data_IF_696567207017
#
_entry.id   IF_696567207017
#
_cell.length_a   1.000
_cell.length_b   1.000
_cell.length_c   1.000
_cell.angle_alpha   90.00
_cell.angle_beta   90.00
_cell.angle_gamma   90.00
#
_symmetry.space_group_name_H-M   'P 1'
#
loop_
_entity.id
_entity.type
_entity.pdbx_description
1 polymer ?
#
# COMPACT_ATOMS: atom_id res chain seq x y z
N UNK A 1 -5.28 0.81 -11.63
CA UNK A 1 -4.66 2.02 -11.12
C UNK A 1 -6.01 3.42 -12.18
N UNK A 2 -6.73 3.46 -11.41
CA UNK A 2 -7.46 5.04 -11.19
C UNK A 2 -8.09 5.04 -12.88
N UNK A 3 -7.75 6.16 -14.06
CA UNK A 3 -7.91 6.44 -15.07
C UNK A 3 -6.90 5.59 -16.18
N UNK A 4 -6.17 4.93 -15.63
CA UNK A 4 -5.03 4.68 -16.76
C UNK A 4 -5.35 2.95 -16.98
N UNK A 5 -5.82 2.35 -16.18
CA UNK A 5 -6.10 0.92 -15.92
C UNK A 5 -5.17 0.21 -15.53
N UNK A 6 -4.13 0.58 -16.26
CA UNK A 6 -3.01 -0.88 -15.17
C UNK A 6 -1.63 0.76 -14.91
N UNK A 7 -1.15 0.05 -13.92
CA UNK A 7 0.11 0.54 -13.16
C UNK A 7 1.25 1.15 -14.47
N UNK A 8 1.70 0.22 -15.10
CA UNK A 8 2.50 0.32 -16.25
C UNK A 8 1.96 1.73 -17.32
N UNK A 9 0.98 2.09 -17.51
CA UNK A 9 0.31 3.20 -18.09
C UNK A 9 0.21 4.03 -16.93
N UNK A 10 0.01 4.21 -16.15
CA UNK A 10 0.46 5.06 -14.73
C UNK A 10 1.60 5.49 -14.70
N UNK A 11 2.61 4.90 -14.87
CA UNK A 11 4.21 5.17 -14.71
C UNK A 11 4.63 6.05 -15.89
N UNK A 12 4.03 5.08 -17.08
CA UNK A 12 4.21 5.99 -18.33
C UNK A 12 4.53 7.81 -18.08
N UNK A 13 2.84 7.73 -18.31
CA UNK A 13 2.20 9.22 -18.07
C UNK A 13 3.24 9.83 -16.96
N UNK A 14 2.92 9.28 -15.97
CA UNK A 14 4.15 10.29 -15.29
C UNK A 14 5.38 10.55 -15.15
N UNK A 15 6.21 9.51 -15.38
CA UNK A 15 7.12 9.97 -15.79
C UNK A 15 7.52 10.87 -17.22
N UNK A 16 6.84 10.44 -17.85
CA UNK A 16 6.70 11.83 -19.43
C UNK A 16 6.31 13.15 -18.92
N UNK A 17 5.44 13.31 -18.18
CA UNK A 17 4.74 14.39 -17.42
C UNK A 17 6.13 15.21 -16.17
N UNK A 18 6.94 14.61 -15.89
CA UNK A 18 8.39 14.92 -14.90
C UNK A 18 9.06 15.48 -16.18
N UNK A 19 9.68 14.54 -16.76
CA UNK A 19 10.64 14.63 -17.59
C UNK A 19 10.54 15.88 -18.08
N UNK A 20 8.95 16.59 -19.05
CA UNK A 20 8.75 17.57 -19.96
C UNK A 20 8.89 18.82 -19.04
N UNK A 21 9.11 18.82 -17.02
CA UNK A 21 9.06 20.19 -16.55
C UNK A 21 10.39 19.72 -16.18
N UNK A 22 11.41 18.69 -16.03
CA UNK A 22 12.74 18.96 -15.94
C UNK A 22 13.61 17.53 -16.29
N UNK A 23 14.35 17.43 -17.09
CA UNK A 23 15.07 16.18 -17.92
C UNK A 23 15.83 15.71 -16.64
N UNK A 24 15.81 14.31 -17.03
CA UNK A 24 16.16 13.46 -15.59
C UNK A 24 15.20 13.04 -14.35
N UNK A 25 13.88 13.78 -14.02
CA UNK A 25 12.98 14.21 -12.84
C UNK A 25 12.34 12.57 -13.50
N UNK A 26 11.93 12.42 -14.67
CA UNK A 26 11.03 11.16 -14.33
C UNK A 26 11.93 9.84 -14.17
N UNK A 27 12.88 9.40 -14.17
CA UNK A 27 13.92 8.54 -13.69
C UNK A 27 13.67 8.42 -12.50
N UNK A 28 13.96 9.17 -11.87
CA UNK A 28 13.93 10.01 -10.65
C UNK A 28 12.92 9.78 -9.73
N UNK A 29 11.75 9.57 -10.41
CA UNK A 29 10.34 9.53 -9.86
C UNK A 29 9.74 8.59 -10.18
N UNK A 30 10.08 7.98 -11.17
CA UNK A 30 9.70 6.32 -11.27
C UNK A 30 10.20 5.02 -10.01
N UNK A 31 11.66 6.03 -9.87
CA UNK A 31 12.28 5.03 -8.80
C UNK A 31 11.68 5.32 -7.83
N UNK A 32 11.98 6.68 -7.55
CA UNK A 32 10.89 6.97 -5.88
C UNK A 32 9.61 6.21 -5.70
N UNK A 33 8.65 6.00 -6.48
CA UNK A 33 7.76 5.51 -6.99
C UNK A 33 7.80 3.72 -6.71
N UNK A 34 8.82 3.22 -6.95
CA UNK A 34 8.69 1.59 -6.98
C UNK A 34 9.70 1.43 -4.98
N UNK A 35 10.61 2.64 -5.41
CA UNK A 35 10.91 2.44 -3.57
C UNK A 35 10.05 2.65 -2.83
N UNK A 36 8.88 3.73 -2.64
CA UNK A 36 7.82 3.73 -1.67
C UNK A 36 7.26 2.67 -1.35
N UNK A 37 7.47 1.30 -2.38
CA UNK A 37 6.71 0.44 -2.14
C UNK A 37 7.07 -0.26 -0.11
N UNK A 38 8.73 -0.81 -0.47
CA UNK A 38 9.31 -1.11 0.48
C UNK A 38 9.25 -0.06 1.78
N UNK A 39 9.60 1.28 1.85
CA UNK A 39 10.60 2.11 2.34
C UNK A 39 9.32 2.90 2.68
N UNK A 40 8.24 2.63 2.60
CA UNK A 40 6.79 3.50 3.32
C UNK A 40 5.85 2.50 3.11
N UNK A 41 4.97 2.20 2.26
CA UNK A 41 3.79 1.14 2.30
C UNK A 41 3.60 0.48 3.30
N UNK A 42 4.89 -1.03 2.92
CA UNK A 42 5.22 -2.09 4.05
C UNK A 42 5.56 -1.80 5.47
N UNK A 43 6.03 -0.84 5.91
CA UNK A 43 6.32 -0.72 7.30
C UNK A 43 5.11 0.38 7.57
N UNK A 44 4.58 1.26 6.82
CA UNK A 44 3.11 1.59 7.80
C UNK A 44 2.27 0.57 8.03
N UNK A 45 1.95 -0.66 7.04
CA UNK A 45 0.97 -1.69 7.14
C UNK A 45 1.65 -2.34 8.74
N UNK A 46 3.16 -2.55 8.43
CA UNK A 46 3.31 -3.39 9.88
C UNK A 46 3.41 -2.90 10.77
N UNK A 47 3.72 -1.30 10.74
CA UNK A 47 3.27 -0.53 11.82
C UNK A 47 1.89 -0.51 12.59
N UNK A 48 1.06 -0.56 12.38
CA UNK A 48 -0.51 0.11 12.58
C UNK A 48 -0.73 -1.37 12.62
N UNK A 49 -0.70 -2.36 12.21
CA UNK A 49 -1.05 -3.81 12.11
C UNK A 49 -0.35 -4.08 13.63
N UNK A 50 0.86 -4.11 13.95
CA UNK A 50 1.38 -4.52 15.37
C UNK A 50 0.69 -4.03 16.76
N UNK A 51 0.52 -2.54 16.13
CA UNK A 51 -0.20 -1.39 17.24
C UNK A 51 -1.17 -1.66 17.72
N UNK A 52 -2.13 -2.37 16.70
CA UNK A 52 -3.44 -2.83 17.23
C UNK A 52 -3.96 -4.57 17.40
N UNK A 53 -2.74 -4.78 17.30
CA UNK A 53 -2.75 -6.80 17.24
C UNK A 53 -2.05 -7.60 18.26
N UNK A 54 -2.14 -8.40 18.94
CA UNK A 54 -0.95 -8.76 19.75
C UNK A 54 0.00 -9.58 18.92
N UNK A 55 0.12 -9.85 17.48
CA UNK A 55 0.61 -10.40 16.73
C UNK A 55 1.79 -9.78 15.99
N UNK A 56 2.83 -10.42 15.82
CA UNK A 56 4.10 -9.52 15.18
C UNK A 56 4.30 -10.01 14.12
N UNK A 57 4.59 -9.31 12.89
CA UNK A 57 4.43 -9.41 11.70
C UNK A 57 5.89 -8.84 10.92
N UNK A 58 6.42 -9.31 10.17
CA UNK A 58 7.66 -8.90 9.40
C UNK A 58 8.33 -10.24 8.83
N UNK A 59 9.36 -9.65 7.76
CA UNK A 59 9.69 -10.78 6.19
C UNK A 59 10.76 -11.55 7.46
N UNK A 60 11.38 -11.38 8.85
CA UNK A 60 12.42 -12.09 9.41
C UNK A 60 12.08 -13.00 10.69
N UNK A 61 10.72 -12.98 10.31
CA UNK A 61 10.11 -14.07 11.45
C UNK A 61 9.80 -15.71 10.96
N UNK A 62 10.30 -16.46 11.92
CA UNK A 62 10.01 -17.61 11.41
C UNK A 62 8.13 -18.43 12.06
N UNK A 63 7.42 -17.70 10.74
CA UNK A 63 5.86 -18.01 11.12
C UNK A 63 5.41 -18.95 10.71
N UNK A 64 4.62 -20.10 11.40
CA UNK A 64 4.00 -20.80 10.45
C UNK A 64 2.78 -20.04 9.78
N UNK A 65 2.51 -19.34 9.45
CA UNK A 65 1.23 -18.84 8.47
C UNK A 65 2.51 -17.12 8.00
N UNK A 66 1.89 -17.09 7.06
CA UNK A 66 2.32 -16.19 5.75
C UNK A 66 1.18 -15.80 5.57
N UNK A 67 1.83 -14.14 5.26
CA UNK A 67 0.70 -13.29 4.40
C UNK A 67 1.27 -12.31 3.31
N UNK A 68 0.63 -12.45 2.20
CA UNK A 68 0.77 -11.94 1.19
C UNK A 68 -0.69 -10.86 0.49
N UNK A 69 0.65 -9.32 1.05
CA UNK A 69 -0.51 -8.21 0.53
C UNK A 69 0.10 -7.44 -0.90
N UNK A 70 -1.11 -7.68 -1.46
CA UNK A 70 -1.13 -7.58 -3.10
C UNK A 70 -2.02 -6.37 -2.91
N UNK A 71 -1.67 -5.30 -4.06
CA UNK A 71 -1.86 -4.29 -4.62
C UNK A 71 -2.94 -4.56 -5.59
N UNK A 72 -4.04 -4.15 -5.37
CA UNK A 72 -5.33 -4.29 -6.70
C UNK A 72 -5.27 -2.86 -7.34
N UNK A 73 -5.58 -2.20 -6.41
CA UNK A 73 -5.70 -0.80 -6.89
C UNK A 73 -5.21 0.21 -6.20
N UNK A 74 -4.47 1.59 -6.64
CA UNK A 74 -4.59 2.53 -5.69
C UNK A 74 -5.12 4.05 -7.01
N UNK A 75 -5.31 4.92 -6.54
CA UNK A 75 -5.80 6.50 -6.91
C UNK A 75 -5.11 7.14 -6.34
N UNK A 76 -4.01 7.93 -6.14
CA UNK A 76 -2.74 8.82 -5.63
C UNK A 76 -3.67 9.55 -5.05
N UNK A 77 -4.72 10.22 -5.46
CA UNK A 77 -5.33 11.80 -4.52
C UNK A 77 -4.17 13.04 -5.40
N UNK A 78 -4.57 13.96 -4.80
CA UNK A 78 -3.32 15.68 -4.70
C UNK A 78 -3.10 16.24 -3.68
N UNK A 79 -2.39 16.83 -3.52
CA UNK A 79 -2.67 18.04 -2.81
C UNK A 79 -1.95 19.51 -3.35
N UNK A 80 -2.31 20.48 -3.88
CA UNK A 80 -2.11 21.59 -4.26
C UNK A 80 -2.50 23.16 -3.85
N UNK A 81 -2.25 22.79 -2.23
CA UNK A 81 -2.34 23.97 -0.97
C UNK A 81 -3.52 24.34 -0.87
N UNK A 82 -4.32 24.53 -1.93
CA UNK A 82 -5.51 25.39 -1.83
C UNK A 82 -6.78 23.98 -1.78
N UNK A 83 -6.78 22.84 -2.65
CA UNK A 83 -7.83 21.73 -2.96
C UNK A 83 -6.60 20.61 -2.70
N UNK A 84 -7.33 19.41 -1.73
CA UNK A 84 -6.85 18.36 -1.45
C UNK A 84 -7.47 17.17 -1.94
N UNK A 85 -7.18 16.12 -2.12
CA UNK A 85 -7.91 14.65 -2.54
C UNK A 85 -6.73 13.35 -1.75
N UNK A 86 -7.69 12.81 -1.02
CA UNK A 86 -6.56 11.62 -0.26
C UNK A 86 -6.24 10.62 -1.30
N UNK A 87 -5.55 9.77 -1.24
CA UNK A 87 -5.28 8.35 -1.55
C UNK A 87 -6.40 7.56 -1.27
N UNK A 88 -6.85 6.41 -1.95
CA UNK A 88 -7.59 5.55 -1.39
C UNK A 88 -6.45 4.50 -2.47
N UNK A 89 -6.47 3.12 -1.52
CA UNK A 89 -6.14 1.80 -1.77
C UNK A 89 -7.30 0.64 -1.59
N UNK A 90 -6.69 0.06 -2.71
CA UNK A 90 -7.21 -1.62 -2.53
C UNK A 90 -6.67 -2.74 -2.36
N UNK A 91 -6.55 -3.21 -1.62
CA UNK A 91 -5.65 -4.33 -1.12
C UNK A 91 -6.19 -5.98 -1.20
N UNK A 92 -5.36 -6.83 -1.22
CA UNK A 92 -5.69 -8.24 -1.57
C UNK A 92 -4.83 -8.74 -0.17
N UNK A 93 -5.24 -9.24 0.88
CA UNK A 93 -4.77 -9.87 1.76
C UNK A 93 -4.56 -11.52 1.95
N UNK A 94 -3.40 -12.14 1.19
CA UNK A 94 -3.76 -13.73 0.98
C UNK A 94 -3.30 -14.58 2.06
N UNK A 95 -3.93 -15.14 3.03
CA UNK A 95 -3.33 -16.02 4.52
C UNK A 95 -3.02 -17.39 3.85
N UNK A 96 -1.74 -17.91 4.12
CA UNK A 96 -1.25 -19.70 4.00
C UNK A 96 -0.06 -19.86 5.01
N UNK A 97 0.03 -20.95 5.03
CA UNK A 97 0.62 -22.15 5.72
C UNK A 97 2.38 -21.44 4.87
N UNK A 98 3.45 -21.28 5.47
CA UNK A 98 4.52 -21.49 4.67
C UNK A 98 5.19 -22.16 4.13
N UNK A 99 4.95 -23.71 4.78
CA UNK A 99 5.68 -24.71 4.19
C UNK A 99 4.07 -25.24 3.18
N UNK A 100 3.58 -24.44 2.77
CA UNK A 100 2.50 -24.68 1.41
C UNK A 100 1.64 -23.62 1.10
N UNK A 101 3.06 -22.71 0.38
CA UNK A 101 2.07 -21.19 -0.05
C UNK A 101 1.09 -21.79 -1.08
N UNK A 102 0.91 -22.86 -1.73
CA UNK A 102 -0.01 -22.99 -2.96
C UNK A 102 -1.57 -22.98 -2.19
N UNK A 103 -1.75 -23.51 -0.56
CA UNK A 103 -3.09 -23.88 -0.38
C UNK A 103 -3.15 -22.36 0.04
N UNK A 104 -4.19 -21.64 -0.20
CA UNK A 104 -4.89 -20.66 0.15
C UNK A 104 -5.69 -21.05 1.56
N UNK A 105 -5.40 -20.43 2.53
CA UNK A 105 -6.47 -20.55 3.91
C UNK A 105 -7.96 -19.40 3.75
N UNK A 106 -7.29 -18.46 3.09
CA UNK A 106 -8.01 -17.13 3.30
C UNK A 106 -7.33 -15.84 2.64
N UNK A 107 -8.35 -15.54 2.04
CA UNK A 107 -8.47 -14.06 1.31
C UNK A 107 -9.03 -12.93 1.84
N UNK A 108 -8.78 -11.74 2.13
CA UNK A 108 -9.45 -10.67 2.65
C UNK A 108 -9.08 -9.30 1.61
N UNK A 109 -10.62 -8.84 0.74
CA UNK A 109 -10.56 -8.06 0.02
C UNK A 109 -10.69 -6.67 1.01
N UNK A 110 -9.34 -5.62 1.02
CA UNK A 110 -9.80 -4.39 1.64
C UNK A 110 -9.78 -2.93 0.94
N UNK A 111 -11.56 -2.86 0.78
CA UNK A 111 -11.70 -1.84 -0.33
C UNK A 111 -11.58 -0.40 0.00
N UNK A 112 -11.23 0.74 -1.11
CA UNK A 112 -10.73 1.86 -0.81
C UNK A 112 -10.17 2.60 0.71
N UNK A 113 -9.16 2.18 1.43
CA UNK A 113 -8.32 2.57 2.41
C UNK A 113 -8.18 3.62 2.26
N UNK A 114 -8.89 4.26 2.79
CA UNK A 114 -8.54 6.28 2.48
C UNK A 114 -7.44 6.36 3.45
N UNK A 115 -6.21 6.93 2.51
CA UNK A 115 -4.79 7.46 3.21
C UNK A 115 -5.06 9.07 3.41
N UNK A 116 -4.14 9.67 3.65
CA UNK A 116 -4.09 10.83 4.08
C UNK A 116 -3.95 12.08 3.07
N UNK A 117 -5.05 12.84 3.54
CA UNK A 117 -4.75 14.37 2.33
C UNK A 117 -3.82 15.37 2.44
N UNK A 118 -3.46 15.62 3.86
CA UNK A 118 -2.95 16.61 4.36
C UNK A 118 -1.03 16.42 3.40
N UNK A 119 -0.37 15.37 2.83
CA UNK A 119 0.86 14.99 2.26
C UNK A 119 1.04 15.65 1.39
N UNK A 120 2.29 16.53 0.48
CA UNK A 120 2.57 17.20 -0.84
C UNK A 120 2.68 15.91 -1.52
N UNK A 121 3.46 15.14 -1.22
CA UNK A 121 4.18 13.63 -1.91
C UNK A 121 3.16 12.40 -1.95
N UNK A 122 3.01 12.00 -3.07
CA UNK A 122 1.85 11.01 -3.13
C UNK A 122 2.68 9.53 -2.29
N UNK A 123 3.80 9.52 -2.20
CA UNK A 123 4.39 8.10 -1.29
C UNK A 123 3.43 8.20 -0.46
N UNK A 124 3.76 9.40 0.43
CA UNK A 124 2.97 9.84 2.23
C UNK A 124 1.79 9.45 2.12
N UNK A 125 0.89 9.86 1.06
CA UNK A 125 -0.48 9.82 1.13
C UNK A 125 -1.00 8.43 0.97
N UNK A 126 -0.22 7.67 0.00
CA UNK A 126 -0.22 6.33 -0.27
C UNK A 126 -0.46 5.51 1.01
N UNK A 127 0.54 5.75 1.73
CA UNK A 127 1.49 5.04 2.62
C UNK A 127 0.31 5.31 3.55
N UNK A 128 -0.34 6.10 4.32
CA UNK A 128 -1.38 6.05 4.81
C UNK A 128 -2.51 5.57 4.79
N UNK A 129 -2.96 4.90 3.65
CA UNK A 129 -3.93 4.11 3.03
C UNK A 129 -3.58 2.71 3.42
N UNK A 130 -2.33 1.79 3.28
CA UNK A 130 -1.40 0.67 3.39
C UNK A 130 -1.59 0.66 5.18
N UNK A 131 -1.20 1.90 6.10
CA UNK A 131 -1.12 2.21 7.46
C UNK A 131 -2.86 1.42 8.03
N UNK A 132 -3.73 2.36 7.30
CA UNK A 132 -5.13 2.44 7.52
C UNK A 132 -5.69 0.85 7.44
N UNK A 133 -5.06 -0.10 6.46
CA UNK A 133 -5.21 -1.54 5.84
C UNK A 133 -4.72 -2.08 7.15
N UNK A 134 -3.28 -1.94 7.57
CA UNK A 134 -3.00 -2.84 8.46
C UNK A 134 -3.81 -2.81 10.21
N UNK A 135 -4.08 -1.36 10.27
CA UNK A 135 -4.48 -1.29 11.62
C UNK A 135 -6.18 -1.68 11.52
N UNK A 136 -6.77 -1.69 10.39
CA UNK A 136 -8.52 -2.43 10.24
C UNK A 136 -8.30 -3.79 10.25
N UNK A 137 -6.78 -4.78 9.51
CA UNK A 137 -7.20 -6.14 9.34
C UNK A 137 -6.79 -6.48 11.01
N UNK A 138 -5.73 -6.00 11.48
CA UNK A 138 -5.54 -6.21 13.20
C UNK A 138 -6.40 -6.34 13.92
N UNK A 139 -7.40 -5.48 13.72
CA UNK A 139 -8.67 -5.12 14.55
C UNK A 139 -9.69 -6.46 14.44
N UNK A 140 -10.05 -6.52 13.04
CA UNK A 140 -10.40 -8.00 12.73
C UNK A 140 -10.40 -8.91 12.90
N UNK A 141 -9.40 -9.30 12.95
CA UNK A 141 -8.44 -10.42 13.11
C UNK A 141 -8.33 -10.80 15.05
N UNK A 142 -7.94 -9.59 15.72
CA UNK A 142 -8.12 -9.37 17.15
C UNK A 142 -9.59 -9.91 17.40
N UNK A 143 -11.01 -9.90 16.72
CA UNK A 143 -12.74 -9.48 17.04
C UNK A 143 -12.79 -11.22 16.21
N UNK A 144 -11.87 -11.73 15.75
CA UNK A 144 -12.31 -12.78 15.21
C UNK A 144 -11.48 -14.04 16.12
N UNK A 145 -10.29 -13.67 16.74
CA UNK A 145 -9.73 -14.69 17.62
C UNK A 145 -10.58 -14.68 19.22
N UNK A 146 -11.05 -13.92 19.48
CA UNK A 146 -12.25 -13.89 20.45
C UNK A 146 -12.89 -14.91 20.65
#
# INVERSE_FOLDING_TARGET
MGKDGSEANYIKRKKAEKEKKDAGSGDEWEKAWQGDKSEKYQPKFEQLFSEYSDIKVGEDLDARYMMHVETEFIEVGFNVGVKAKPALVTLIVTFYEAENPKKVLCKIKMDKMKGFQGHFDSGSRIAEGYAKAGKYLAKFIKKKLK
#
